data_IF_289132261319
#
_entry.id   IF_289132261319
#
_cell.length_a   1.000
_cell.length_b   1.000
_cell.length_c   1.000
_cell.angle_alpha   90.00
_cell.angle_beta   90.00
_cell.angle_gamma   90.00
#
_symmetry.space_group_name_H-M   'P 1'
#
loop_
_entity.id
_entity.type
_entity.pdbx_description
1 polymer ?
#
# COMPACT_ATOMS: atom_id res chain seq x y z
N UNK A 1 5.55 33.75 33.91
CA UNK A 1 4.69 33.05 32.58
C UNK A 1 5.44 32.28 31.55
N UNK A 2 6.14 31.41 32.12
CA UNK A 2 7.45 31.24 31.08
C UNK A 2 7.74 29.37 31.18
N UNK A 3 6.85 28.88 31.01
CA UNK A 3 6.91 27.57 30.47
C UNK A 3 6.17 27.26 28.83
N UNK A 4 7.07 27.41 28.32
CA UNK A 4 7.78 27.16 26.76
C UNK A 4 7.65 26.04 26.45
N UNK A 5 7.24 25.63 25.87
CA UNK A 5 7.22 24.11 24.94
C UNK A 5 8.86 24.39 24.57
N UNK A 6 9.73 23.06 25.22
CA UNK A 6 11.36 22.45 24.93
C UNK A 6 11.19 21.75 24.15
N UNK A 7 11.40 21.48 22.74
CA UNK A 7 11.56 20.57 21.94
C UNK A 7 12.51 19.34 22.77
N UNK A 8 12.06 18.03 23.00
CA UNK A 8 12.75 17.18 23.60
C UNK A 8 14.21 17.20 22.74
N UNK A 9 15.37 16.83 23.50
CA UNK A 9 16.88 16.72 22.71
C UNK A 9 17.04 15.23 22.35
N UNK A 10 17.31 15.41 21.13
CA UNK A 10 17.18 14.04 20.12
C UNK A 10 16.18 13.79 19.69
N UNK A 11 15.00 13.95 19.53
CA UNK A 11 13.67 13.83 19.28
C UNK A 11 13.76 13.66 17.54
N UNK A 12 13.04 12.56 17.32
CA UNK A 12 13.13 12.27 15.63
C UNK A 12 11.76 12.47 15.02
N UNK A 13 11.48 13.67 14.81
CA UNK A 13 10.68 14.45 13.72
C UNK A 13 10.15 13.90 12.67
N UNK A 14 9.17 14.78 11.52
CA UNK A 14 9.25 14.08 10.04
C UNK A 14 10.31 14.57 9.25
N UNK A 15 10.88 16.03 9.95
CA UNK A 15 12.26 16.85 9.07
C UNK A 15 13.33 15.47 9.03
N UNK A 16 13.59 14.56 9.96
CA UNK A 16 14.55 13.72 10.03
C UNK A 16 13.82 12.58 8.66
N UNK A 17 12.86 12.08 9.28
CA UNK A 17 12.46 11.08 8.09
C UNK A 17 11.98 11.30 6.75
N UNK A 18 12.19 12.86 6.15
CA UNK A 18 12.10 13.59 5.53
C UNK A 18 13.19 13.30 5.06
N UNK A 19 14.64 13.13 5.25
CA UNK A 19 15.59 13.59 5.08
C UNK A 19 16.38 12.26 4.97
N UNK A 20 16.39 11.15 5.51
CA UNK A 20 16.73 9.98 5.96
C UNK A 20 16.05 8.75 5.16
N UNK A 21 14.70 8.88 4.87
CA UNK A 21 14.20 8.47 4.29
C UNK A 21 13.87 8.49 2.76
N UNK A 22 12.59 9.73 3.16
CA UNK A 22 11.80 10.33 1.79
C UNK A 22 12.91 10.63 0.58
N UNK A 23 14.05 11.55 0.98
CA UNK A 23 15.00 12.37 0.32
C UNK A 23 16.16 11.51 -0.07
N UNK A 24 16.57 11.00 0.73
CA UNK A 24 17.17 9.79 0.14
C UNK A 24 16.84 8.62 -0.74
N UNK A 25 15.74 8.37 -1.08
CA UNK A 25 15.36 7.64 -2.11
C UNK A 25 14.99 6.34 -1.21
N UNK A 26 14.36 6.19 -0.21
CA UNK A 26 14.45 4.81 0.55
C UNK A 26 13.00 4.51 0.63
N UNK A 27 11.82 5.77 0.53
CA UNK A 27 10.68 5.39 1.01
C UNK A 27 10.33 4.75 -0.55
N UNK A 28 9.33 3.87 0.20
CA UNK A 28 8.38 2.81 -0.76
C UNK A 28 7.09 2.94 -0.69
N UNK A 29 6.64 4.56 -0.57
CA UNK A 29 5.39 4.79 -0.38
C UNK A 29 4.26 3.68 0.30
N UNK A 30 4.58 3.15 1.10
CA UNK A 30 3.17 2.26 1.89
C UNK A 30 2.01 2.92 2.85
N UNK A 31 2.60 4.64 3.39
CA UNK A 31 1.52 5.19 3.64
C UNK A 31 1.48 5.11 5.01
N UNK A 32 2.70 4.52 5.93
CA UNK A 32 2.44 4.37 7.37
C UNK A 32 2.69 5.60 8.53
N UNK A 33 3.46 6.31 8.00
CA UNK A 33 3.52 7.97 8.24
C UNK A 33 2.51 8.68 7.97
N UNK A 34 1.44 8.92 6.81
CA UNK A 34 -0.20 9.02 6.86
C UNK A 34 -0.44 8.87 7.70
N UNK A 35 -0.90 7.53 7.82
CA UNK A 35 -1.63 6.89 8.52
C UNK A 35 -1.83 6.83 10.29
N UNK A 36 -0.52 6.79 10.52
CA UNK A 36 -0.39 7.17 12.14
C UNK A 36 -0.10 8.96 12.39
N UNK A 37 -0.13 9.66 11.24
CA UNK A 37 -0.19 11.22 11.41
C UNK A 37 -1.03 11.65 12.68
N UNK A 38 -0.70 11.71 14.01
CA UNK A 38 -2.01 12.00 15.38
C UNK A 38 -2.79 13.46 14.91
N UNK A 39 -1.91 14.31 14.28
CA UNK A 39 -2.68 15.71 13.34
C UNK A 39 -3.17 15.45 12.38
N UNK A 40 -2.99 15.00 11.73
CA UNK A 40 -3.71 14.74 10.16
C UNK A 40 -3.11 15.65 8.99
N UNK A 41 -2.07 15.81 9.17
CA UNK A 41 -1.36 16.99 8.03
C UNK A 41 -0.22 16.02 7.38
N UNK A 42 -0.23 14.97 7.52
CA UNK A 42 0.90 14.02 6.75
C UNK A 42 -0.07 13.38 5.68
N UNK A 43 -0.18 13.59 4.15
CA UNK A 43 -0.98 13.39 2.92
C UNK A 43 0.11 12.44 2.04
N UNK A 44 -0.60 11.09 1.40
CA UNK A 44 0.12 10.77 -0.28
C UNK A 44 -0.22 12.19 -1.18
N UNK A 45 1.04 12.36 -1.33
CA UNK A 45 1.31 13.01 -2.00
C UNK A 45 1.10 13.19 -3.59
N UNK A 46 1.09 14.09 -4.94
CA UNK A 46 1.01 14.05 -5.71
C UNK A 46 2.25 13.57 -6.62
N UNK A 47 3.23 13.02 -6.29
CA UNK A 47 4.73 12.88 -6.93
C UNK A 47 5.35 11.37 -5.89
N UNK A 48 4.58 10.85 -5.61
CA UNK A 48 4.35 9.30 -4.90
C UNK A 48 6.00 9.97 -4.03
N UNK A 49 5.29 10.71 -3.17
CA UNK A 49 5.74 10.71 -1.88
C UNK A 49 5.20 11.19 -0.47
N UNK A 50 5.21 10.95 0.62
CA UNK A 50 4.48 11.75 1.53
C UNK A 50 4.48 12.98 2.02
N UNK A 51 3.79 14.20 1.96
CA UNK A 51 3.77 15.36 1.98
C UNK A 51 3.40 15.75 3.28
N UNK A 52 3.53 17.31 3.83
CA UNK A 52 3.60 17.94 4.87
C UNK A 52 2.35 19.00 4.55
N UNK A 53 1.51 19.30 5.03
CA UNK A 53 0.20 20.15 4.82
C UNK A 53 0.17 21.02 5.55
N UNK A 54 0.53 21.46 6.32
CA UNK A 54 -0.12 21.85 7.88
C UNK A 54 1.00 22.03 9.16
N UNK A 55 0.75 22.26 10.06
CA UNK A 55 1.58 22.58 11.22
C UNK A 55 1.53 21.37 12.19
N UNK A 56 3.25 20.62 11.93
CA UNK A 56 3.49 19.65 12.40
C UNK A 56 3.55 20.14 14.10
N UNK A 57 2.92 18.72 14.70
CA UNK A 57 3.00 18.95 16.22
C UNK A 57 3.89 18.34 16.66
N UNK A 58 5.70 18.00 16.20
CA UNK A 58 6.62 17.09 16.58
C UNK A 58 6.72 16.14 17.21
N UNK A 59 5.75 15.05 17.28
CA UNK A 59 4.94 14.01 18.31
C UNK A 59 6.05 12.72 17.74
N UNK A 60 7.06 13.08 16.24
CA UNK A 60 7.75 11.83 16.34
C UNK A 60 7.04 10.34 16.21
N UNK A 61 5.93 10.27 15.78
CA UNK A 61 5.24 8.86 15.81
C UNK A 61 5.55 8.50 13.79
N UNK A 62 5.34 9.60 13.35
CA UNK A 62 5.85 9.49 11.70
C UNK A 62 6.89 8.46 11.48
N UNK A 63 8.04 8.90 12.23
CA UNK A 63 9.18 8.80 12.18
C UNK A 63 9.30 7.01 12.71
N UNK A 64 8.70 7.21 13.78
CA UNK A 64 8.85 5.49 14.36
C UNK A 64 8.33 4.55 13.97
N UNK A 65 7.06 5.41 13.39
CA UNK A 65 6.44 4.15 12.13
C UNK A 65 6.36 4.18 10.50
N UNK A 66 7.90 4.32 10.42
CA UNK A 66 8.27 4.22 8.70
C UNK A 66 9.65 2.87 9.03
N UNK A 67 8.99 1.35 8.51
CA UNK A 67 9.63 0.67 8.39
C UNK A 67 10.82 0.16 7.13
N UNK A 68 11.70 1.44 7.04
CA UNK A 68 13.12 1.95 6.29
C UNK A 68 14.33 2.32 7.40
N UNK A 69 13.43 2.60 8.47
CA UNK A 69 14.50 3.05 9.58
C UNK A 69 14.86 1.93 9.83
N UNK A 70 13.67 1.15 10.70
CA UNK A 70 13.66 -0.12 11.26
C UNK A 70 12.66 -1.26 10.90
N UNK A 71 13.13 -2.45 11.14
CA UNK A 71 12.07 -3.41 11.05
C UNK A 71 12.38 -4.58 11.79
N UNK A 72 11.62 -4.98 12.90
CA UNK A 72 11.96 -6.03 14.02
C UNK A 72 11.46 -6.94 13.54
N UNK A 73 11.92 -7.90 12.43
CA UNK A 73 11.15 -8.99 11.80
C UNK A 73 10.93 -9.92 13.11
N UNK A 74 11.82 -10.31 13.57
CA UNK A 74 11.37 -11.37 14.80
C UNK A 74 10.22 -11.55 15.77
N UNK A 75 10.68 -9.64 15.91
CA UNK A 75 9.32 -9.34 16.88
C UNK A 75 8.09 -9.04 16.06
N UNK A 76 7.82 -8.89 15.30
CA UNK A 76 7.07 -9.24 13.70
C UNK A 76 6.05 -10.17 13.84
N UNK A 77 7.09 -11.19 13.29
CA UNK A 77 6.72 -12.70 13.57
C UNK A 77 6.29 -13.58 14.45
N UNK A 78 6.91 -13.20 16.09
CA UNK A 78 6.03 -13.53 17.35
C UNK A 78 5.05 -12.91 17.32
N UNK A 79 4.55 -11.49 17.40
CA UNK A 79 3.43 -10.88 17.12
C UNK A 79 2.01 -11.61 16.51
N UNK A 80 2.72 -12.33 15.17
CA UNK A 80 1.59 -12.61 13.90
C UNK A 80 2.03 -14.00 14.28
N UNK A 81 2.84 -15.07 14.37
CA UNK A 81 2.44 -16.50 14.08
C UNK A 81 2.85 -16.94 15.18
N UNK A 82 3.42 -16.09 16.63
CA UNK A 82 3.89 -17.00 17.66
C UNK A 82 5.00 -17.51 18.10
N UNK A 83 6.20 -17.39 16.50
CA UNK A 83 7.49 -17.86 16.31
C UNK A 83 7.92 -17.16 15.35
N UNK A 84 9.75 -17.43 15.13
CA UNK A 84 10.37 -16.89 14.46
C UNK A 84 9.97 -18.06 13.05
N UNK A 85 10.52 -17.48 12.04
CA UNK A 85 11.06 -18.40 10.96
C UNK A 85 11.92 -19.26 10.88
N UNK A 86 11.93 -20.53 10.56
CA UNK A 86 13.09 -21.28 10.56
C UNK A 86 13.96 -21.18 9.16
N UNK A 87 15.08 -21.51 8.86
CA UNK A 87 15.90 -21.44 7.85
C UNK A 87 15.02 -21.75 6.74
N UNK A 88 14.00 -23.10 6.53
CA UNK A 88 13.26 -23.41 5.37
C UNK A 88 12.66 -22.45 4.67
N UNK A 89 12.38 -21.42 5.83
CA UNK A 89 11.46 -20.56 5.49
C UNK A 89 11.66 -19.54 5.07
N UNK A 90 13.06 -19.14 5.12
CA UNK A 90 13.88 -17.81 4.81
C UNK A 90 13.13 -17.45 3.85
N UNK A 91 12.71 -18.15 2.79
CA UNK A 91 12.17 -17.89 1.13
C UNK A 91 11.01 -16.96 1.14
N UNK A 92 10.12 -18.05 1.63
CA UNK A 92 8.67 -17.67 1.50
C UNK A 92 7.90 -17.30 2.94
N UNK A 93 8.98 -17.20 3.90
CA UNK A 93 8.06 -16.71 5.07
C UNK A 93 7.54 -18.30 5.95
N UNK A 94 7.07 -17.24 6.98
CA UNK A 94 6.07 -18.90 7.59
C UNK A 94 4.41 -19.38 6.82
N UNK A 95 4.62 -19.90 6.70
CA UNK A 95 3.69 -20.59 6.48
C UNK A 95 2.89 -21.72 6.41
N UNK A 96 1.61 -22.16 6.40
CA UNK A 96 0.71 -23.20 6.93
C UNK A 96 0.48 -24.21 5.55
N UNK A 97 0.20 -23.95 4.81
CA UNK A 97 0.24 -24.74 3.53
C UNK A 97 0.58 -23.82 2.28
N UNK A 98 0.82 -24.48 1.23
CA UNK A 98 0.79 -23.65 -0.55
C UNK A 98 0.03 -24.44 -1.20
N UNK A 99 -1.19 -23.95 -1.62
CA UNK A 99 -1.99 -24.21 -2.90
C UNK A 99 -1.67 -23.27 -4.36
N UNK A 100 -2.49 -24.08 -5.14
CA UNK A 100 -2.54 -23.28 -6.62
C UNK A 100 -3.92 -23.13 -6.32
N UNK A 101 -4.54 -21.62 -6.60
CA UNK A 101 -6.49 -21.78 -6.62
C UNK A 101 -6.60 -20.80 -7.90
N UNK A 102 -8.21 -20.61 -8.12
CA UNK A 102 -8.94 -19.52 -8.88
C UNK A 102 -10.32 -19.44 -7.89
N UNK A 103 -10.71 -18.03 -8.35
CA UNK A 103 -12.17 -18.19 -7.74
C UNK A 103 -12.93 -18.85 -8.96
N UNK A 104 -14.02 -19.69 -8.31
CA UNK A 104 -15.43 -20.48 -8.80
C UNK A 104 -16.30 -19.53 -9.69
N UNK A 105 -16.51 -18.11 -9.20
CA UNK A 105 -17.26 -17.11 -9.42
C UNK A 105 -16.59 -16.37 -10.64
N UNK A 106 -17.06 -16.70 -11.91
CA UNK A 106 -16.83 -16.28 -13.26
C UNK A 106 -16.44 -14.74 -12.94
N UNK A 107 -17.16 -14.26 -12.94
CA UNK A 107 -16.86 -12.15 -12.50
C UNK A 107 -15.87 -12.18 -11.82
N UNK A 108 -15.41 -12.77 -10.58
CA UNK A 108 -13.83 -12.58 -10.05
C UNK A 108 -12.59 -12.95 -11.02
N UNK A 109 -13.05 -13.93 -11.53
CA UNK A 109 -11.90 -14.76 -12.35
C UNK A 109 -11.36 -14.26 -13.53
N UNK A 110 -12.54 -13.51 -14.26
CA UNK A 110 -12.29 -12.59 -15.46
C UNK A 110 -12.08 -11.37 -15.06
N UNK A 111 -12.68 -10.39 -14.22
CA UNK A 111 -12.25 -9.14 -14.01
C UNK A 111 -11.08 -9.20 -13.07
N UNK A 112 -10.34 -10.28 -12.55
CA UNK A 112 -8.98 -10.54 -11.58
C UNK A 112 -7.78 -10.38 -12.75
N UNK A 113 -6.85 -10.02 -12.27
CA UNK A 113 -5.48 -10.16 -13.07
C UNK A 113 -5.07 -11.03 -13.32
N UNK A 114 -4.97 -12.41 -12.74
CA UNK A 114 -5.10 -13.62 -12.87
C UNK A 114 -6.12 -14.51 -11.94
N UNK A 115 -6.12 -15.27 -11.04
CA UNK A 115 -6.80 -16.41 -11.12
C UNK A 115 -8.33 -15.62 -9.99
N UNK A 116 -8.32 -14.41 -9.95
CA UNK A 116 -9.74 -13.54 -9.16
C UNK A 116 -9.42 -14.99 -7.39
N UNK A 117 -8.43 -14.90 -7.36
CA UNK A 117 -8.43 -15.13 -5.50
C UNK A 117 -8.64 -14.31 -4.69
N UNK A 118 -7.36 -13.22 -4.70
CA UNK A 118 -7.76 -12.33 -3.72
C UNK A 118 -8.93 -11.80 -3.57
N UNK A 119 -9.67 -11.54 -4.60
CA UNK A 119 -11.14 -10.81 -4.73
C UNK A 119 -12.38 -11.86 -4.33
N UNK A 120 -11.67 -13.11 -4.52
CA UNK A 120 -13.21 -14.36 -4.00
C UNK A 120 -12.88 -14.54 -2.91
N UNK A 121 -11.77 -14.13 -2.16
CA UNK A 121 -11.48 -14.72 -0.32
C UNK A 121 -12.14 -12.95 0.15
N UNK A 122 -11.48 -11.81 -0.41
CA UNK A 122 -12.07 -10.29 0.00
C UNK A 122 -13.55 -10.58 0.01
N UNK A 123 -14.26 -11.27 -1.17
CA UNK A 123 -16.01 -10.85 -1.52
C UNK A 123 -16.69 -12.10 -0.48
N UNK A 124 -15.88 -12.67 -0.23
CA UNK A 124 -16.12 -14.13 0.65
C UNK A 124 -16.55 -13.55 2.12
N UNK A 125 -15.33 -12.82 2.36
CA UNK A 125 -14.70 -11.84 4.06
C UNK A 125 -16.14 -10.99 4.25
N UNK A 126 -16.76 -10.37 3.32
CA UNK A 126 -17.73 -9.58 3.37
C UNK A 126 -19.10 -10.33 3.23
N UNK A 127 -19.38 -11.36 2.99
CA UNK A 127 -20.47 -11.86 2.87
C UNK A 127 -21.11 -12.96 4.27
N UNK A 128 -19.79 -13.90 5.02
CA UNK A 128 -19.51 -13.65 6.08
C UNK A 128 -19.41 -12.95 7.17
N UNK A 129 -19.71 -11.48 6.84
CA UNK A 129 -19.21 -10.66 7.89
C UNK A 129 -18.24 -10.72 8.80
N UNK A 130 -17.15 -11.46 8.11
CA UNK A 130 -15.59 -11.67 8.70
C UNK A 130 -14.98 -9.74 8.86
N UNK A 131 -15.08 -9.33 7.31
CA UNK A 131 -14.87 -7.82 7.78
C UNK A 131 -16.41 -7.37 7.10
N UNK A 132 -16.36 -5.96 7.12
CA UNK A 132 -16.93 -4.93 6.84
C UNK A 132 -17.23 -3.81 6.15
N UNK A 133 -15.89 -3.97 5.68
CA UNK A 133 -15.22 -2.63 4.88
C UNK A 133 -13.48 -3.17 4.56
N UNK A 134 -13.12 -2.58 3.47
CA UNK A 134 -11.83 -2.92 2.97
C UNK A 134 -11.00 -1.67 2.71
N UNK A 135 -10.07 -1.72 2.34
CA UNK A 135 -8.84 -0.90 1.69
C UNK A 135 -8.04 -1.49 0.47
N UNK A 136 -8.26 -1.51 -0.77
CA UNK A 136 -7.29 -1.82 -1.37
C UNK A 136 -6.61 -0.79 -2.67
N UNK A 137 -6.25 -0.68 -3.59
CA UNK A 137 -6.29 0.07 -5.03
C UNK A 137 -6.90 0.19 -6.30
N UNK A 138 -7.13 1.62 -6.47
CA UNK A 138 -7.78 2.04 -7.66
C UNK A 138 -7.20 2.82 -8.66
N UNK A 139 -7.50 3.07 -9.68
CA UNK A 139 -7.02 3.83 -11.04
C UNK A 139 -7.28 5.06 -10.91
N UNK A 140 -8.88 5.35 -10.74
CA UNK A 140 -9.92 6.48 -10.57
C UNK A 140 -10.05 7.95 -10.07
N UNK A 141 -10.01 7.26 -8.75
CA UNK A 141 -10.50 7.91 -7.40
C UNK A 141 -9.85 7.35 -6.11
N UNK A 142 -9.67 8.35 -5.23
CA UNK A 142 -9.59 7.90 -4.31
C UNK A 142 -10.82 8.60 -3.14
N UNK A 143 -11.46 7.67 -2.38
CA UNK A 143 -12.44 8.33 -1.46
C UNK A 143 -11.93 9.28 0.39
N UNK A 144 -10.18 8.85 0.31
CA UNK A 144 -9.77 9.24 1.23
C UNK A 144 -9.43 10.72 1.22
N UNK A 145 -9.36 11.80 2.15
CA UNK A 145 -9.23 12.79 2.36
C UNK A 145 -7.76 13.13 2.47
N UNK A 146 -6.71 11.96 3.09
CA UNK A 146 -5.48 12.23 2.77
C UNK A 146 -4.47 11.87 1.30
N UNK A 147 -5.23 11.95 0.48
CA UNK A 147 -4.26 11.48 -0.92
C UNK A 147 -4.85 12.70 -1.83
N UNK A 148 -3.72 13.23 -2.14
CA UNK A 148 -3.60 14.62 -3.23
C UNK A 148 -3.81 14.28 -4.81
N UNK A 149 -3.55 12.78 -5.03
CA UNK A 149 -3.47 11.83 -6.63
C UNK A 149 -4.95 11.85 -7.44
N UNK A 150 -6.21 12.09 -6.44
CA UNK A 150 -7.59 12.26 -6.96
C UNK A 150 -7.40 12.17 -7.94
N UNK A 151 -8.53 11.20 -8.97
CA UNK A 151 -8.82 11.84 -10.89
C UNK A 151 -7.15 12.45 -11.80
N UNK A 152 -6.44 11.35 -11.20
CA UNK A 152 -5.17 11.54 -12.34
C UNK A 152 -5.32 9.86 -13.05
N UNK A 153 -5.09 9.88 -13.78
CA UNK A 153 -5.29 8.47 -15.33
C UNK A 153 -3.74 7.89 -14.70
N UNK A 154 -4.55 6.79 -14.33
CA UNK A 154 -3.21 5.21 -14.21
C UNK A 154 -2.45 6.05 -13.04
N UNK A 155 -3.29 6.77 -12.27
CA UNK A 155 -2.48 6.58 -10.76
C UNK A 155 -2.98 5.68 -9.74
N UNK A 156 -2.13 5.33 -9.24
CA UNK A 156 -2.66 4.19 -8.26
C UNK A 156 -3.11 4.68 -6.94
N UNK A 157 -3.86 4.66 -6.49
CA UNK A 157 -4.38 5.27 -5.02
C UNK A 157 -5.15 4.62 -4.43
N UNK A 158 -5.23 5.15 -2.99
CA UNK A 158 -5.89 3.94 -2.56
C UNK A 158 -7.54 3.88 -2.05
N UNK A 159 -8.22 2.71 -1.84
CA UNK A 159 -9.65 3.07 -2.08
C UNK A 159 -10.47 2.26 -1.11
N UNK A 160 -11.21 2.97 -0.41
CA UNK A 160 -12.31 1.95 0.85
C UNK A 160 -13.20 1.54 0.10
N UNK A 161 -13.75 0.36 0.37
CA UNK A 161 -14.69 -0.15 -0.31
C UNK A 161 -15.72 -1.32 0.76
N UNK A 162 -16.73 -1.21 0.75
CA UNK A 162 -17.58 -2.29 1.22
C UNK A 162 -18.52 -3.12 0.55
N UNK A 163 -18.41 -3.05 -0.48
CA UNK A 163 -19.16 -4.25 -1.45
C UNK A 163 -18.49 -4.79 -2.42
N UNK A 164 -19.45 -5.44 -3.07
CA UNK A 164 -19.11 -6.90 -4.00
C UNK A 164 -18.49 -5.83 -5.21
N UNK A 165 -19.46 -5.08 -5.93
CA UNK A 165 -18.99 -3.85 -6.90
C UNK A 165 -17.74 -3.14 -6.55
N UNK A 166 -17.33 -2.70 -5.29
CA UNK A 166 -16.25 -2.27 -5.25
C UNK A 166 -14.76 -2.66 -5.21
N UNK A 167 -15.04 -4.26 -5.26
CA UNK A 167 -14.03 -5.27 -5.16
C UNK A 167 -13.75 -5.17 -7.17
N UNK A 168 -14.97 -5.40 -7.75
CA UNK A 168 -14.70 -5.24 -9.03
C UNK A 168 -14.52 -4.24 -9.47
N UNK A 169 -14.08 -3.01 -9.37
CA UNK A 169 -14.35 -1.98 -9.83
C UNK A 169 -12.65 -1.71 -9.38
N UNK A 170 -11.94 -2.14 -8.59
CA UNK A 170 -11.00 -2.30 -7.78
C UNK A 170 -9.60 -3.35 -8.47
N UNK A 171 -10.37 -3.93 -9.38
CA UNK A 171 -9.84 -4.93 -9.81
C UNK A 171 -8.66 -4.98 -10.80
N UNK A 172 -7.22 -5.70 -10.80
CA UNK A 172 -6.35 -6.10 -11.57
C UNK A 172 -5.62 -5.16 -10.92
N UNK A 173 -3.83 -5.19 -11.56
CA UNK A 173 -2.61 -4.90 -10.58
C UNK A 173 -2.54 -3.77 -11.51
N UNK A 174 -1.95 -2.67 -10.45
CA UNK A 174 -1.47 -1.33 -9.97
C UNK A 174 0.06 -1.38 -9.83
N UNK A 175 0.73 -0.67 -11.00
CA UNK A 175 2.07 -0.55 -11.19
C UNK A 175 2.78 0.30 -10.89
N UNK A 176 2.27 1.38 -10.07
CA UNK A 176 2.76 2.78 -9.65
C UNK A 176 2.00 2.80 -8.04
N UNK A 177 3.17 3.26 -7.00
CA UNK A 177 2.94 3.78 -5.74
C UNK A 177 2.01 4.23 -5.22
N UNK A 178 1.17 3.67 -4.56
CA UNK A 178 -0.60 4.12 -4.06
C UNK A 178 -0.32 4.73 -2.44
N UNK A 179 0.18 4.46 -1.89
CA UNK A 179 0.41 4.55 -0.27
C UNK A 179 -0.83 3.65 0.47
N UNK A 180 -1.09 2.46 0.42
CA UNK A 180 -2.64 2.04 0.99
C UNK A 180 -2.78 2.17 1.95
N UNK A 181 -1.59 2.78 2.70
CA UNK A 181 -2.37 2.85 4.37
C UNK A 181 -2.65 3.88 4.62
N UNK A 182 -2.35 4.69 4.02
CA UNK A 182 -2.79 6.29 3.83
C UNK A 182 -4.29 6.88 4.59
N UNK A 183 -4.86 5.53 3.82
CA UNK A 183 -6.51 5.65 3.81
C UNK A 183 -7.16 4.96 4.95
N UNK A 184 -6.05 4.39 5.64
CA UNK A 184 -6.62 3.56 6.87
C UNK A 184 -7.13 4.24 8.25
N UNK A 185 -6.65 5.79 8.13
CA UNK A 185 -7.38 6.36 9.10
C UNK A 185 -8.78 6.70 8.46
N UNK A 186 -8.74 7.10 7.65
CA UNK A 186 -10.50 7.41 6.79
C UNK A 186 -11.18 6.13 7.12
N UNK A 187 -10.28 4.71 6.49
CA UNK A 187 -11.29 3.97 6.58
C UNK A 187 -11.75 3.37 8.13
N UNK A 188 -10.94 3.61 9.23
CA UNK A 188 -11.02 3.40 11.01
C UNK A 188 -12.32 4.34 10.89
N UNK A 189 -12.21 5.52 10.88
CA UNK A 189 -13.43 6.90 10.67
C UNK A 189 -14.73 6.72 9.98
N UNK A 190 -14.76 6.20 8.92
CA UNK A 190 -15.91 6.10 8.31
C UNK A 190 -16.83 4.45 8.56
N UNK A 191 -15.78 3.53 9.44
CA UNK A 191 -16.48 2.49 9.93
C UNK A 191 -16.50 2.32 11.00
N UNK A 192 -16.59 3.25 11.93
CA UNK A 192 -16.63 2.94 13.36
C UNK A 192 -16.90 1.94 14.21
N UNK A 193 -15.52 0.98 14.78
CA UNK A 193 -15.62 -0.47 15.59
C UNK A 193 -15.73 -0.99 14.31
N UNK A 194 -15.10 -0.67 12.97
CA UNK A 194 -15.35 -1.44 11.61
C UNK A 194 -13.83 -2.68 12.18
N UNK A 195 -14.95 -4.14 11.01
CA UNK A 195 -13.79 -5.12 10.93
C UNK A 195 -13.15 -4.75 9.50
N UNK A 196 -12.13 -4.26 9.30
CA UNK A 196 -11.66 -3.70 8.22
C UNK A 196 -10.69 -4.89 7.11
N UNK A 197 -10.74 -5.08 6.25
CA UNK A 197 -9.82 -5.68 5.21
C UNK A 197 -8.81 -5.32 4.40
N UNK A 198 -7.53 -5.71 4.53
CA UNK A 198 -6.77 -5.12 3.73
C UNK A 198 -6.24 -5.85 2.46
N UNK A 199 -5.74 -5.41 1.51
CA UNK A 199 -5.19 -6.16 0.09
C UNK A 199 -4.07 -5.21 0.32
N UNK A 200 -2.83 -5.30 0.32
CA UNK A 200 -1.68 -4.49 0.12
C UNK A 200 -0.29 -5.70 -0.03
N UNK A 201 0.61 -5.24 -0.66
CA UNK A 201 1.97 -5.15 -1.36
C UNK A 201 2.72 -5.57 0.32
N UNK A 202 3.89 -6.63 0.18
CA UNK A 202 4.88 -6.72 0.91
C UNK A 202 5.45 -5.74 1.78
N UNK A 203 5.41 -5.21 0.90
CA UNK A 203 6.17 -3.61 1.74
C UNK A 203 5.13 -2.66 2.34
N UNK A 204 4.33 -2.75 1.87
CA UNK A 204 3.22 -2.11 2.78
C UNK A 204 2.80 -2.64 3.76
N UNK A 205 2.43 -4.12 3.50
CA UNK A 205 2.24 -4.99 4.99
C UNK A 205 3.59 -4.34 5.73
N UNK A 206 4.69 -4.82 5.74
CA UNK A 206 5.82 -4.10 6.33
C UNK A 206 5.25 -2.79 7.41
N UNK A 207 5.05 -1.91 6.17
CA UNK A 207 4.68 -0.72 6.95
C UNK A 207 3.45 -0.54 8.33
N UNK A 208 2.70 -1.74 8.08
CA UNK A 208 1.29 -2.34 8.73
C UNK A 208 1.75 -2.37 9.99
N UNK A 209 2.48 -3.66 9.94
CA UNK A 209 3.53 -4.22 11.14
C UNK A 209 4.40 -3.57 11.53
N UNK A 210 5.26 -2.49 11.29
CA UNK A 210 5.81 -1.36 11.72
C UNK A 210 5.05 -0.36 13.43
N UNK A 211 3.74 -0.29 12.29
CA UNK A 211 2.48 0.66 13.16
C UNK A 211 2.44 -0.24 14.10
N UNK A 212 2.58 -1.26 14.35
CA UNK A 212 2.74 -2.18 15.62
C UNK A 212 3.33 -3.16 16.76
N UNK A 213 4.99 -2.43 16.46
CA UNK A 213 5.93 -2.76 17.20
C UNK A 213 6.50 -1.62 18.35
N UNK A 214 6.27 -0.68 17.68
CA UNK A 214 6.40 0.93 18.20
C UNK A 214 5.78 1.19 19.24
N UNK A 215 6.37 1.56 20.33
CA UNK A 215 5.15 2.30 21.29
C UNK A 215 5.16 3.87 21.18
N UNK A 216 5.77 4.14 20.14
CA UNK A 216 5.50 5.65 19.71
C UNK A 216 4.73 5.31 18.42
N UNK A 217 4.48 4.61 17.86
CA UNK A 217 4.04 4.27 16.33
C UNK A 217 1.97 4.34 16.38
N UNK A 218 2.10 3.86 17.54
CA UNK A 218 0.38 3.27 17.59
C UNK A 218 -0.43 4.11 18.43
N UNK A 219 -0.56 5.54 18.63
CA UNK A 219 -1.82 6.18 19.04
C UNK A 219 -2.74 6.22 18.42
N UNK A 220 -2.94 6.23 17.60
CA UNK A 220 -3.90 5.74 16.92
C UNK A 220 -4.75 4.62 16.54
N UNK A 221 -3.68 3.68 16.69
CA UNK A 221 -4.17 2.24 16.32
C UNK A 221 -4.30 1.08 17.63
N UNK A 222 -3.73 1.42 18.22
CA UNK A 222 -2.87 1.35 19.45
C UNK A 222 -3.78 1.19 21.16
N UNK A 223 -5.00 1.36 21.10
CA UNK A 223 -5.72 1.05 22.06
C UNK A 223 -6.92 2.57 22.75
N UNK A 224 -6.68 3.95 21.84
CA UNK A 224 -7.59 5.01 22.89
C UNK A 224 -8.23 5.91 21.64
N UNK A 225 -7.78 6.11 20.09
CA UNK A 225 -7.80 7.09 19.27
C UNK A 225 -9.08 6.27 18.38
N UNK A 226 -8.99 5.09 17.36
CA UNK A 226 -9.81 4.78 16.33
C UNK A 226 -10.36 2.90 17.00
N UNK A 227 -10.99 2.46 17.19
CA UNK A 227 -11.52 1.05 17.55
C UNK A 227 -11.71 0.33 16.07
N UNK A 228 -11.03 -0.57 16.20
CA UNK A 228 -11.15 -1.00 14.68
C UNK A 228 -10.07 -1.05 13.40
N UNK A 229 -9.44 0.30 13.82
CA UNK A 229 -8.32 0.48 13.30
C UNK A 229 -6.89 -0.42 12.63
N UNK A 230 -7.10 -1.73 13.27
CA UNK A 230 -6.60 -2.61 12.74
C UNK A 230 -6.99 -3.35 12.12
N UNK A 231 -5.86 -3.91 10.40
CA UNK A 231 -7.08 -5.01 10.03
C UNK A 231 -7.17 -6.12 10.53
N UNK A 232 -8.92 -6.09 10.68
CA UNK A 232 -9.34 -7.77 11.06
C UNK A 232 -8.91 -9.54 9.71
N UNK A 233 -9.03 -8.56 8.68
CA UNK A 233 -7.96 -9.39 7.50
C UNK A 233 -6.90 -8.83 6.71
N UNK A 234 -5.92 -9.70 6.43
CA UNK A 234 -4.77 -9.06 5.32
C UNK A 234 -4.74 -9.69 4.31
N UNK A 235 -5.14 -9.32 3.19
CA UNK A 235 -4.27 -10.23 1.97
C UNK A 235 -3.23 -9.80 1.29
N UNK A 236 -2.16 -10.40 0.94
CA UNK A 236 -1.06 -9.87 0.81
C UNK A 236 -0.71 -10.29 -0.45
N UNK A 237 -0.35 -9.58 -1.55
CA UNK A 237 0.21 -9.62 -2.92
C UNK A 237 1.56 -10.14 -3.07
N UNK A 238 1.57 -10.61 -3.82
CA UNK A 238 3.40 -11.44 -4.53
C UNK A 238 3.55 -9.93 -5.01
N UNK A 239 4.72 -9.18 -5.09
CA UNK A 239 5.40 -8.01 -5.46
C UNK A 239 7.18 -8.39 -5.72
N UNK A 240 7.43 -8.02 -7.20
CA UNK A 240 8.75 -7.93 -7.37
C UNK A 240 9.26 -6.37 -7.56
N UNK A 241 8.69 -5.74 -8.64
CA UNK A 241 8.81 -3.96 -9.02
C UNK A 241 7.56 -3.43 -8.95
N UNK A 242 7.66 -2.30 -8.40
CA UNK A 242 6.29 -1.12 -8.50
C UNK A 242 7.54 0.03 -9.19
N UNK A 243 6.64 0.75 -10.32
CA UNK A 243 7.48 1.78 -11.19
C UNK A 243 6.78 3.29 -10.89
N UNK A 244 7.54 3.88 -10.98
CA UNK A 244 7.71 5.63 -10.53
C UNK A 244 6.49 5.52 -11.69
N UNK A 245 5.20 6.77 -11.44
CA UNK A 245 4.07 7.18 -12.22
C UNK A 245 5.18 8.03 -13.40
N UNK A 246 5.13 9.19 -12.95
CA UNK A 246 5.91 9.81 -13.98
C UNK A 246 6.59 9.53 -14.94
N UNK A 247 7.63 8.09 -14.45
CA UNK A 247 8.13 7.50 -15.55
C UNK A 247 7.44 6.43 -16.19
N UNK A 248 6.63 5.50 -15.66
CA UNK A 248 6.15 4.49 -16.66
C UNK A 248 4.74 4.92 -17.41
N UNK A 249 3.93 5.86 -16.68
CA UNK A 249 2.76 6.63 -17.44
C UNK A 249 2.94 7.96 -18.30
N UNK A 250 3.63 8.55 -17.51
CA UNK A 250 3.99 9.72 -18.55
C UNK A 250 5.39 9.96 -20.05
N UNK A 251 6.36 9.13 -19.12
CA UNK A 251 7.17 8.99 -20.14
C UNK A 251 7.26 7.53 -21.24
N UNK A 252 6.75 6.61 -20.25
CA UNK A 252 6.81 5.53 -21.11
C UNK A 252 5.28 5.57 -21.76
N UNK A 253 4.35 5.02 -21.25
CA UNK A 253 2.97 5.07 -21.55
C UNK A 253 2.50 6.15 -22.61
N UNK A 254 2.63 7.64 -22.13
CA UNK A 254 1.88 8.63 -22.66
C UNK A 254 2.97 8.92 -24.18
N UNK A 255 3.96 9.57 -23.30
CA UNK A 255 5.37 10.14 -24.48
C UNK A 255 5.91 8.79 -25.39
N UNK A 256 6.38 7.89 -25.02
CA UNK A 256 7.40 7.07 -25.10
C UNK A 256 6.10 6.17 -26.57
N UNK A 257 5.01 6.08 -26.42
CA UNK A 257 4.68 4.86 -27.04
C UNK A 257 2.59 5.61 -27.49
N UNK A 258 3.03 6.70 -27.36
CA UNK A 258 2.03 7.95 -27.96
C UNK A 258 -0.04 7.32 -27.59
N UNK A 259 0.19 6.81 -26.10
CA UNK A 259 -1.37 5.97 -25.57
C UNK A 259 -1.68 6.79 -24.59
N UNK A 260 -2.84 7.32 -24.90
CA UNK A 260 -3.58 8.18 -23.59
C UNK A 260 -3.94 7.51 -22.48
N UNK A 261 -3.33 8.09 -21.50
CA UNK A 261 -3.74 6.96 -20.40
C UNK A 261 -4.81 7.12 -19.84
N UNK A 262 -6.07 8.14 -20.08
CA UNK A 262 -6.82 7.97 -19.67
C UNK A 262 -8.14 6.83 -20.81
N UNK A 263 -7.36 5.93 -22.00
CA UNK A 263 -8.20 4.89 -22.09
C UNK A 263 -7.25 3.82 -22.04
N UNK A 264 -6.59 3.51 -20.89
CA UNK A 264 -6.07 2.17 -20.78
C UNK A 264 -6.80 1.57 -19.57
N UNK A 265 -7.68 0.37 -20.13
CA UNK A 265 -8.32 -0.66 -19.14
C UNK A 265 -7.65 -1.19 -18.54
N UNK A 266 -6.34 -1.79 -18.83
CA UNK A 266 -5.80 -3.14 -18.39
C UNK A 266 -4.24 -2.77 -18.56
N UNK A 267 -3.59 -3.07 -17.00
CA UNK A 267 -1.80 -3.34 -17.59
C UNK A 267 -1.62 -4.59 -16.99
N UNK A 268 -0.80 -5.56 -17.42
CA UNK A 268 0.16 -6.49 -16.97
C UNK A 268 1.04 -6.80 -17.03
N UNK A 269 2.08 -7.67 -15.87
CA UNK A 269 3.11 -8.11 -16.30
C UNK A 269 2.94 -9.85 -16.22
N UNK A 270 3.33 -10.54 -17.16
CA UNK A 270 3.35 -12.33 -17.43
C UNK A 270 4.35 -12.30 -18.58
N UNK A 271 4.65 -13.41 -17.79
CA UNK A 271 6.19 -14.02 -18.62
C UNK A 271 7.24 -13.12 -19.07
N UNK A 272 7.41 -12.70 -18.07
CA UNK A 272 8.91 -11.48 -18.32
C UNK A 272 8.11 -9.85 -19.20
N UNK A 273 6.85 -9.85 -19.44
CA UNK A 273 6.62 -8.81 -20.72
C UNK A 273 5.59 -7.84 -19.87
N UNK A 274 5.71 -6.95 -20.16
CA UNK A 274 4.78 -5.42 -19.50
C UNK A 274 3.91 -4.89 -20.75
N UNK A 275 2.46 -5.00 -20.65
CA UNK A 275 1.46 -5.30 -21.51
C UNK A 275 0.49 -4.13 -21.17
N UNK A 276 -0.08 -3.05 -22.11
CA UNK A 276 -0.91 -2.23 -21.89
C UNK A 276 -1.90 -2.82 -22.81
N UNK A 277 -3.25 -2.61 -22.55
CA UNK A 277 -4.43 -2.67 -23.06
C UNK A 277 -5.25 -1.19 -23.11
N UNK A 278 -5.78 -1.23 -24.03
CA UNK A 278 -6.65 -0.08 -24.53
C UNK A 278 -8.43 -1.05 -24.87
N UNK A 279 -9.43 -1.01 -24.44
CA UNK A 279 -10.25 -2.05 -24.05
C UNK A 279 -9.98 -3.54 -24.32
N UNK A 280 -10.08 -4.37 -25.37
CA UNK A 280 -9.74 -5.52 -25.77
C UNK A 280 -8.23 -5.88 -26.45
N UNK A 281 -7.60 -4.53 -27.03
CA UNK A 281 -6.75 -4.88 -27.61
C UNK A 281 -5.28 -4.36 -26.82
N UNK A 282 -4.46 -5.21 -27.32
CA UNK A 282 -2.93 -5.43 -26.70
C UNK A 282 -2.10 -4.44 -27.40
N UNK A 283 -2.09 -3.13 -26.76
CA UNK A 283 -1.37 -2.05 -27.50
C UNK A 283 0.32 -1.76 -27.31
N UNK A 284 0.55 -2.26 -26.25
CA UNK A 284 2.29 -2.72 -25.82
C UNK A 284 2.42 -4.21 -25.16
N UNK A 285 3.58 -4.99 -26.05
CA UNK A 285 3.83 -5.85 -25.27
C UNK A 285 5.62 -5.87 -25.47
N UNK A 286 6.43 -5.32 -24.06
CA UNK A 286 7.50 -5.09 -24.29
C UNK A 286 8.02 -6.19 -23.35
N UNK A 287 9.51 -6.58 -23.46
CA UNK A 287 10.21 -7.24 -22.62
C UNK A 287 10.45 -6.43 -21.32
N UNK A 288 10.54 -6.63 -19.78
CA UNK A 288 10.12 -5.75 -19.05
C UNK A 288 11.91 -4.86 -18.63
N UNK A 289 12.81 -5.56 -18.94
CA UNK A 289 13.93 -5.05 -19.18
C UNK A 289 13.82 -3.44 -20.00
N UNK A 290 12.69 -3.18 -20.62
CA UNK A 290 12.57 -1.61 -21.31
C UNK A 290 12.04 -0.83 -20.31
N UNK A 291 11.58 -1.54 -18.68
CA UNK A 291 11.19 -0.52 -17.89
C UNK A 291 12.34 -0.83 -16.76
N UNK A 292 13.18 -1.14 -16.93
CA UNK A 292 14.32 -1.18 -15.76
C UNK A 292 14.32 0.35 -15.28
N UNK A 293 14.67 1.69 -16.16
CA UNK A 293 14.97 3.11 -15.96
C UNK A 293 13.70 3.66 -15.18
N UNK A 294 12.55 2.92 -15.36
CA UNK A 294 10.97 3.18 -14.85
C UNK A 294 10.88 2.96 -13.21
N UNK A 295 11.74 1.78 -12.85
CA UNK A 295 11.58 0.82 -10.97
C UNK A 295 11.95 2.02 -10.33
N UNK A 296 11.42 1.73 -9.19
CA UNK A 296 11.22 1.96 -7.91
C UNK A 296 12.73 2.09 -7.23
N UNK A 297 13.32 3.07 -7.07
CA UNK A 297 14.45 2.75 -6.39
C UNK A 297 14.83 1.72 -5.58
N UNK A 298 14.24 1.53 -4.08
CA UNK A 298 13.98 0.95 -3.18
C UNK A 298 13.53 -0.65 -3.65
N UNK A 299 12.93 -0.98 -4.55
CA UNK A 299 12.79 -2.43 -5.44
C UNK A 299 14.13 -2.74 -5.54
N UNK A 300 14.99 -2.06 -5.86
CA UNK A 300 16.51 -2.88 -6.13
C UNK A 300 17.08 -3.61 -4.85
N UNK A 301 16.79 -3.44 -3.86
CA UNK A 301 17.13 -4.08 -2.88
C UNK A 301 16.15 -4.51 -1.40
N UNK A 302 15.10 -4.83 -2.36
CA UNK A 302 13.26 -5.10 -1.62
C UNK A 302 13.79 -6.84 -1.18
N UNK A 303 14.07 -7.43 -0.45
CA UNK A 303 14.15 -8.85 -0.44
C UNK A 303 12.98 -9.48 0.13
N UNK A 304 11.77 -9.14 -0.19
CA UNK A 304 10.35 -9.52 0.49
C UNK A 304 9.73 -9.61 -0.99
N UNK A 305 9.33 -10.66 -1.54
CA UNK A 305 8.32 -11.14 -2.66
C UNK A 305 7.02 -11.69 -2.02
N UNK A 306 6.96 -12.20 -1.14
CA UNK A 306 5.56 -13.06 -1.16
C UNK A 306 4.39 -12.43 -0.48
#
# INVERSE_FOLDING_TARGET
>A
METGWSPIKGGRIWGHLSQEVVRAGHCMMCGACVASCPVNVLYVGQNEEPVIVGPCAACQVCYYSCPRLELPIDEIEHQIHGRTRSPEEETLGIYRSVYSAHAVDAKFRESGQDGGTSMALLAHALEIRLVNSFVTMDFKESNSAFVLGSGTPLKTMPKIGSTIQDIVETAGSKYTHGGVLGAMSDAAASFPNGRIGLVALPCELQGLWRLNTSLLSTYKYGGSGIAGGRPTLTIGLFCSKIYYYDKLVKEFIQQKNAIDPSTVTRTSIKRGKFKVYVGNEMVVNVPLKELDQCMSGPCRYCIDYT
#
